data_IF_961327891171
#
_entry.id   IF_961327891171
#
_cell.length_a   1.000
_cell.length_b   1.000
_cell.length_c   1.000
_cell.angle_alpha   90.00
_cell.angle_beta   90.00
_cell.angle_gamma   90.00
#
_symmetry.space_group_name_H-M   'P 1'
#
loop_
_entity.id
_entity.type
_entity.pdbx_description
1 polymer ?
#
# COMPACT_ATOMS: atom_id res chain seq x y z
N UNK A 1 -2.56 4.93 2.59
CA UNK A 1 -3.05 3.35 3.22
C UNK A 1 -1.63 2.20 3.00
N UNK A 2 -1.24 1.72 4.06
CA UNK A 2 -0.20 1.18 3.57
C UNK A 2 -0.84 -0.42 2.47
N UNK A 3 -0.39 -0.84 1.70
CA UNK A 3 -0.48 -1.96 1.20
C UNK A 3 -0.05 -3.44 1.24
N UNK A 4 -0.20 -4.26 0.74
CA UNK A 4 0.94 -5.38 0.41
C UNK A 4 2.42 -5.15 1.23
N UNK A 5 3.17 -4.14 0.11
CA UNK A 5 4.63 -4.38 0.24
C UNK A 5 4.52 -3.11 1.12
N UNK A 6 4.21 -2.54 1.72
CA UNK A 6 4.41 -1.51 3.00
C UNK A 6 4.42 -2.16 4.28
N UNK A 7 2.86 -3.54 4.06
CA UNK A 7 2.88 -4.02 5.53
C UNK A 7 3.97 -5.05 5.32
N UNK A 8 4.24 -5.44 4.51
CA UNK A 8 5.51 -6.74 4.13
C UNK A 8 7.37 -6.10 4.78
N UNK A 9 7.41 -4.53 4.33
CA UNK A 9 8.38 -4.01 5.05
C UNK A 9 8.35 -3.81 6.37
N UNK A 10 7.14 -3.57 6.80
CA UNK A 10 7.13 -3.08 8.01
C UNK A 10 7.39 -5.02 8.99
N UNK A 11 6.98 -5.88 8.53
CA UNK A 11 7.16 -7.48 9.02
C UNK A 11 8.29 -7.40 9.21
N UNK A 12 9.43 -7.31 7.82
CA UNK A 12 10.73 -7.68 7.55
C UNK A 12 11.11 -7.19 8.80
N UNK A 13 11.33 -4.99 9.04
CA UNK A 13 11.69 -4.50 9.80
C UNK A 13 11.45 -5.00 11.25
N UNK A 14 10.21 -5.69 11.49
CA UNK A 14 9.94 -5.75 12.89
C UNK A 14 10.36 -7.24 13.23
N UNK A 15 10.44 -8.21 12.66
CA UNK A 15 10.48 -9.43 13.11
C UNK A 15 11.93 -9.82 13.74
N UNK A 16 12.95 -9.47 13.13
CA UNK A 16 14.29 -9.22 13.69
C UNK A 16 14.44 -8.51 15.25
N UNK A 17 13.27 -7.74 15.60
CA UNK A 17 13.43 -6.55 16.55
C UNK A 17 13.05 -7.28 17.41
N UNK A 18 11.46 -8.12 17.67
CA UNK A 18 11.11 -9.02 18.72
C UNK A 18 10.55 -10.04 18.52
N UNK A 19 11.46 -10.69 17.38
CA UNK A 19 11.15 -12.64 17.50
C UNK A 19 12.05 -13.08 18.65
N UNK A 20 11.38 -13.55 19.52
CA UNK A 20 11.70 -14.53 20.59
C UNK A 20 12.02 -13.39 22.25
N UNK A 21 11.52 -12.04 21.63
CA UNK A 21 10.89 -11.68 23.07
C UNK A 21 10.13 -12.20 23.95
N UNK A 22 9.57 -11.70 24.98
CA UNK A 22 8.46 -12.21 25.80
C UNK A 22 7.58 -10.86 25.75
N UNK A 23 6.59 -10.74 25.62
CA UNK A 23 5.71 -9.44 26.44
C UNK A 23 5.31 -9.66 28.01
N UNK A 24 6.22 -8.80 28.48
CA UNK A 24 5.58 -8.98 29.60
C UNK A 24 4.52 -7.88 30.63
N UNK A 25 3.46 -6.87 29.72
CA UNK A 25 2.46 -6.23 30.13
C UNK A 25 2.08 -5.68 28.74
N UNK A 26 0.69 -5.17 28.68
CA UNK A 26 0.41 -4.59 27.26
C UNK A 26 -0.95 -3.36 27.92
N UNK A 27 0.23 -1.93 27.20
CA UNK A 27 -1.21 -1.06 27.75
C UNK A 27 -1.63 -0.20 26.67
N UNK A 28 -3.18 0.18 26.65
CA UNK A 28 -4.35 0.42 25.84
C UNK A 28 -4.40 1.54 25.88
N UNK A 29 -3.99 2.59 25.15
CA UNK A 29 -4.46 4.17 25.56
C UNK A 29 -5.43 4.31 24.64
N UNK A 30 -6.17 3.55 23.69
CA UNK A 30 -7.20 3.64 23.41
C UNK A 30 -8.19 2.58 22.81
N UNK A 31 -8.65 2.37 23.60
CA UNK A 31 -9.65 0.71 23.64
C UNK A 31 -10.51 0.70 22.20
N UNK A 32 -10.45 1.82 21.49
CA UNK A 32 -11.12 1.33 20.20
C UNK A 32 -10.38 0.42 18.83
N UNK A 33 -9.00 0.89 19.83
CA UNK A 33 -8.10 0.12 18.28
C UNK A 33 -8.42 -1.31 18.02
N UNK A 34 -8.71 -1.82 19.60
CA UNK A 34 -9.12 -3.39 19.81
C UNK A 34 -10.58 -3.56 19.26
N UNK A 35 -10.06 -4.84 18.54
CA UNK A 35 -11.37 -5.16 18.06
C UNK A 35 -12.05 -6.78 19.07
N UNK A 36 -13.22 -6.40 19.57
CA UNK A 36 -14.09 -7.68 19.88
C UNK A 36 -13.34 -8.28 21.83
N UNK A 37 -12.53 -7.36 22.17
CA UNK A 37 -12.04 -7.58 23.49
C UNK A 37 -11.54 -6.17 24.16
N UNK A 38 -11.69 -6.56 25.82
CA UNK A 38 -11.56 -4.96 26.30
C UNK A 38 -9.84 -4.92 26.65
N UNK A 39 -9.44 -3.73 27.46
CA UNK A 39 -7.96 -3.61 27.64
C UNK A 39 -7.24 -4.68 28.74
N UNK A 40 -8.31 -4.69 29.34
CA UNK A 40 -7.86 -6.14 30.57
C UNK A 40 -7.70 -7.17 29.92
N UNK A 41 -8.88 -7.79 29.59
CA UNK A 41 -8.46 -8.90 28.86
C UNK A 41 -7.67 -9.08 27.71
N UNK A 42 -7.22 -8.13 27.14
CA UNK A 42 -5.90 -8.18 25.78
C UNK A 42 -4.51 -7.76 26.44
N UNK A 43 -4.51 -7.65 28.13
CA UNK A 43 -3.56 -7.42 28.21
C UNK A 43 -2.90 -8.75 29.31
N UNK A 44 -4.00 -9.62 29.97
CA UNK A 44 -4.09 -10.39 30.42
C UNK A 44 -4.04 -11.65 29.54
N UNK A 45 -4.45 -11.85 28.08
CA UNK A 45 -4.15 -12.76 27.00
C UNK A 45 -2.73 -12.49 26.59
N UNK A 46 -2.10 -11.03 26.57
CA UNK A 46 -0.65 -11.47 25.84
C UNK A 46 0.25 -11.16 26.94
N UNK A 47 -0.15 -11.00 27.92
CA UNK A 47 0.98 -11.22 29.45
C UNK A 47 1.91 -12.56 29.48
N UNK A 48 2.95 -12.58 29.61
CA UNK A 48 3.52 -13.99 29.49
C UNK A 48 3.93 -14.56 28.49
N UNK A 49 3.42 -14.07 26.89
CA UNK A 49 3.45 -14.88 25.67
C UNK A 49 4.71 -14.16 25.35
N UNK A 50 5.53 -15.68 24.99
CA UNK A 50 6.76 -15.60 23.57
C UNK A 50 6.60 -14.58 22.95
N UNK A 51 6.97 -14.01 21.99
CA UNK A 51 7.11 -13.99 20.32
C UNK A 51 7.61 -14.42 19.47
N UNK A 52 6.70 -16.12 18.79
CA UNK A 52 7.12 -16.85 17.90
C UNK A 52 7.38 -16.34 16.80
N UNK A 53 6.92 -15.70 16.16
CA UNK A 53 7.09 -15.50 14.74
C UNK A 53 6.37 -13.86 14.47
N UNK A 54 6.43 -13.18 13.64
CA UNK A 54 6.29 -12.10 13.14
C UNK A 54 5.88 -12.19 11.53
N UNK A 55 4.47 -12.53 10.71
CA UNK A 55 4.08 -12.94 9.61
C UNK A 55 3.21 -11.65 8.85
N UNK A 56 2.62 -11.83 7.26
CA UNK A 56 1.98 -11.17 6.74
C UNK A 56 0.75 -11.96 6.50
N UNK A 57 -0.16 -11.14 6.61
CA UNK A 57 -1.83 -11.69 5.95
C UNK A 57 -2.43 -10.55 5.13
N UNK A 58 -2.33 -10.15 3.70
CA UNK A 58 -3.04 -9.53 3.17
C UNK A 58 -2.38 -8.07 3.45
N UNK A 59 -3.10 -7.02 4.36
CA UNK A 59 -2.66 -6.14 4.54
C UNK A 59 -2.48 -5.87 6.36
N UNK A 60 -2.34 -6.68 7.07
CA UNK A 60 -2.68 -7.14 8.33
C UNK A 60 -1.20 -7.91 8.75
N UNK A 61 -0.17 -7.33 9.32
CA UNK A 61 0.82 -8.11 10.46
C UNK A 61 0.03 -9.09 11.32
N UNK A 62 0.77 -10.23 11.31
CA UNK A 62 0.65 -11.63 12.44
C UNK A 62 1.82 -11.26 13.19
N UNK A 63 1.47 -11.41 14.59
CA UNK A 63 2.53 -11.46 15.98
C UNK A 63 2.11 -12.80 16.39
N UNK A 64 2.94 -13.94 15.86
CA UNK A 64 2.36 -15.46 16.83
C UNK A 64 2.81 -15.97 17.62
N UNK A 65 1.84 -15.94 19.01
CA UNK A 65 2.54 -15.98 20.15
C UNK A 65 2.22 -17.52 20.77
N UNK A 66 3.30 -17.64 21.71
CA UNK A 66 3.47 -18.98 22.41
C UNK A 66 2.03 -19.20 23.29
N UNK A 67 1.66 -20.57 22.78
CA UNK A 67 0.19 -21.23 23.62
C UNK A 67 -0.64 -21.47 22.31
N UNK A 68 -0.62 -20.96 21.07
CA UNK A 68 -1.06 -20.79 19.82
C UNK A 68 -2.04 -19.27 19.58
N UNK A 69 -1.59 -18.36 20.25
CA UNK A 69 -2.73 -17.52 19.85
C UNK A 69 -2.16 -16.58 18.95
N UNK A 70 -2.33 -15.63 19.00
CA UNK A 70 -1.49 -14.82 17.28
C UNK A 70 -2.76 -13.29 17.59
N UNK A 71 -1.91 -12.25 17.19
CA UNK A 71 -2.10 -10.77 17.01
C UNK A 71 -2.65 -10.52 15.71
N UNK A 72 -3.38 -9.48 15.26
CA UNK A 72 -3.45 -8.96 14.01
C UNK A 72 -3.32 -7.40 14.24
N UNK A 73 -2.66 -7.54 13.23
CA UNK A 73 -2.21 -5.40 13.54
C UNK A 73 -2.78 -5.26 12.04
N UNK A 74 -3.78 -4.23 11.68
CA UNK A 74 -4.26 -3.62 10.64
C UNK A 74 -3.86 -2.17 10.74
N UNK A 75 -2.90 -1.40 10.06
CA UNK A 75 -1.98 -0.47 10.20
C UNK A 75 -3.58 1.14 9.35
N UNK A 76 -4.32 0.48 8.78
CA UNK A 76 -5.03 1.33 8.26
C UNK A 76 -4.13 2.57 7.12
N UNK A 77 -4.41 3.81 8.13
CA UNK A 77 -3.95 4.85 7.12
C UNK A 77 -2.60 5.49 7.40
N UNK A 78 -2.83 5.77 9.16
CA UNK A 78 -1.32 6.00 10.02
C UNK A 78 -1.05 4.90 10.85
N UNK A 79 -1.34 4.30 10.63
CA UNK A 79 -0.81 2.87 11.72
C UNK A 79 0.71 3.06 11.45
N UNK A 80 1.61 2.73 12.54
CA UNK A 80 3.18 2.90 12.51
C UNK A 80 3.28 2.11 13.67
N UNK A 81 4.27 1.13 13.61
CA UNK A 81 4.73 0.18 14.47
C UNK A 81 6.62 0.65 15.03
N UNK A 82 6.76 0.74 15.98
CA UNK A 82 8.05 1.29 16.62
C UNK A 82 8.31 0.36 17.68
N UNK A 83 9.83 -0.21 17.98
CA UNK A 83 10.85 -0.95 19.09
C UNK A 83 11.27 0.18 19.71
N UNK A 84 10.93 0.46 20.71
CA UNK A 84 12.28 1.51 21.03
C UNK A 84 12.65 1.26 22.66
N UNK A 85 13.43 1.77 23.61
CA UNK A 85 13.79 1.61 24.91
C UNK A 85 12.35 2.28 25.80
N UNK A 86 12.19 1.33 26.98
CA UNK A 86 10.79 2.17 27.89
C UNK A 86 11.43 3.11 27.97
N UNK A 87 12.56 3.86 28.54
CA UNK A 87 12.88 5.14 28.64
C UNK A 87 12.55 5.92 27.35
N UNK A 88 12.32 5.61 26.26
CA UNK A 88 11.90 6.80 24.93
C UNK A 88 11.04 7.36 25.26
N UNK A 89 11.31 9.19 24.28
CA UNK A 89 10.15 9.94 24.84
C UNK A 89 8.67 10.01 23.94
N UNK A 90 7.68 10.57 25.08
CA UNK A 90 7.01 10.38 25.58
C UNK A 90 5.88 10.52 23.56
N UNK A 91 5.18 9.60 23.23
CA UNK A 91 4.23 10.64 21.49
C UNK A 91 2.66 10.48 22.27
N UNK A 92 1.97 11.72 21.86
CA UNK A 92 0.33 11.53 22.48
C UNK A 92 -0.26 10.76 21.21
N UNK A 93 0.37 10.10 19.81
CA UNK A 93 -0.25 9.02 18.94
C UNK A 93 -0.18 7.94 19.34
N UNK A 94 0.65 7.44 20.41
CA UNK A 94 0.67 6.10 20.33
C UNK A 94 -0.88 5.58 21.58
N UNK A 95 -1.10 4.53 21.01
CA UNK A 95 -2.67 3.57 21.08
C UNK A 95 -2.32 2.22 21.96
N UNK A 96 -1.39 1.89 21.57
CA UNK A 96 -0.89 0.88 22.22
C UNK A 96 0.36 0.04 22.13
N UNK A 97 0.63 0.00 23.57
CA UNK A 97 2.27 -0.57 24.13
C UNK A 97 2.50 -1.76 24.63
N UNK A 98 3.33 -2.37 24.10
CA UNK A 98 3.69 -3.94 24.38
C UNK A 98 5.05 -3.90 25.19
N UNK A 99 5.31 -3.60 26.40
CA UNK A 99 6.33 -4.08 27.04
C UNK A 99 7.03 -5.30 26.87
N UNK A 100 8.40 -5.52 26.54
CA UNK A 100 9.19 -6.23 26.40
C UNK A 100 10.40 -6.54 27.48
N UNK A 101 10.44 -8.64 28.05
CA UNK A 101 11.60 -8.68 28.77
C UNK A 101 12.67 -8.07 28.80
N UNK A 102 13.11 -7.57 27.49
CA UNK A 102 14.40 -6.50 27.58
C UNK A 102 14.53 -5.34 27.89
N UNK A 103 13.55 -4.78 28.49
CA UNK A 103 13.27 -3.71 28.64
C UNK A 103 13.04 -2.39 26.97
N UNK A 104 12.63 -2.85 26.45
CA UNK A 104 11.89 -2.44 25.11
C UNK A 104 10.53 -2.61 25.35
N UNK A 105 10.06 -1.87 24.35
CA UNK A 105 8.81 -1.58 24.03
C UNK A 105 8.31 -1.58 22.69
N UNK A 106 6.81 -2.66 22.12
CA UNK A 106 6.58 -2.50 20.65
C UNK A 106 5.72 -1.42 20.57
N UNK A 107 5.76 0.11 20.58
CA UNK A 107 4.61 1.03 20.31
C UNK A 107 3.90 1.22 18.93
N UNK A 108 2.21 0.98 19.34
CA UNK A 108 1.61 0.94 17.96
C UNK A 108 1.33 2.53 17.83
N UNK A 109 1.79 3.20 17.17
CA UNK A 109 0.97 5.15 17.17
C UNK A 109 0.51 5.12 15.81
N UNK A 110 -0.83 5.75 16.28
CA UNK A 110 -1.99 5.90 15.06
C UNK A 110 -2.54 7.34 15.22
N UNK A 111 -1.81 8.45 14.25
CA UNK A 111 -2.72 9.95 14.31
C UNK A 111 -4.61 9.69 14.42
N UNK A 112 -4.44 9.09 13.35
CA UNK A 112 -6.37 8.86 12.94
C UNK A 112 -7.29 8.45 13.89
N UNK A 113 -6.65 7.56 14.42
CA UNK A 113 -6.89 6.44 15.56
C UNK A 113 -8.24 5.42 14.39
N UNK A 114 -7.61 4.77 13.56
CA UNK A 114 -8.26 4.08 12.28
C UNK A 114 -7.55 2.37 12.59
N UNK A 115 -6.13 2.47 13.31
CA UNK A 115 -5.87 1.09 13.33
C UNK A 115 -6.56 0.21 13.76
N UNK A 116 -6.22 -1.03 13.78
CA UNK A 116 -7.05 -2.15 14.59
C UNK A 116 -5.71 -3.05 14.86
N UNK A 117 -6.27 -3.73 16.14
CA UNK A 117 -5.56 -4.80 16.82
C UNK A 117 -6.28 -5.79 17.23
N UNK A 118 -6.33 -7.16 17.24
CA UNK A 118 -7.02 -7.89 17.62
C UNK A 118 -6.19 -9.06 18.46
N UNK A 119 -6.42 -9.79 19.01
CA UNK A 119 -5.65 -11.47 20.02
C UNK A 119 -7.12 -12.50 19.07
N UNK A 120 -6.28 -13.51 19.11
CA UNK A 120 -7.04 -14.76 18.30
C UNK A 120 -6.19 -15.66 19.16
N UNK A 121 -7.18 -16.94 19.49
CA UNK A 121 -6.51 -18.14 19.52
C UNK A 121 -6.61 -19.02 18.33
N UNK A 122 -5.38 -20.19 17.85
CA UNK A 122 -5.37 -21.52 17.07
C UNK A 122 -6.49 -21.59 16.45
N UNK A 123 -7.94 -21.67 16.65
CA UNK A 123 -9.29 -22.27 16.00
C UNK A 123 -10.02 -20.80 15.40
N UNK A 124 -9.30 -19.75 15.49
CA UNK A 124 -10.22 -18.75 15.07
C UNK A 124 -9.50 -18.78 13.15
N UNK A 125 -10.32 -18.21 12.92
CA UNK A 125 -9.80 -17.96 11.23
C UNK A 125 -10.08 -16.29 10.54
N UNK A 126 -9.77 -15.58 11.62
CA UNK A 126 -9.73 -14.45 11.26
C UNK A 126 -9.41 -13.46 9.58
N UNK A 127 -9.21 -14.84 8.68
CA UNK A 127 -8.70 -14.87 7.29
C UNK A 127 -9.71 -15.16 6.19
N UNK A 128 -10.56 -16.13 7.15
CA UNK A 128 -11.43 -16.87 5.84
C UNK A 128 -12.19 -16.20 4.98
N UNK A 129 -12.42 -15.15 4.99
CA UNK A 129 -12.90 -14.09 3.77
C UNK A 129 -11.53 -13.75 2.77
N UNK A 130 -10.46 -13.57 3.33
CA UNK A 130 -9.17 -12.79 2.46
C UNK A 130 -8.47 -14.03 1.46
N UNK A 131 -9.14 -13.22 0.33
CA UNK A 131 -8.55 -14.07 -0.92
C UNK A 131 -7.00 -14.29 -0.81
N UNK A 132 -6.77 -15.23 -1.70
CA UNK A 132 -5.42 -15.52 -1.98
C UNK A 132 -4.33 -14.62 -2.17
N UNK A 133 -3.25 -15.06 -1.69
CA UNK A 133 -1.98 -14.11 -1.46
C UNK A 133 -1.34 -13.91 -2.90
N UNK A 134 -0.90 -12.72 -3.85
CA UNK A 134 -0.78 -12.28 -4.75
C UNK A 134 0.54 -12.95 -5.33
N UNK A 135 1.56 -13.30 -4.20
CA UNK A 135 3.14 -13.56 -4.34
C UNK A 135 3.09 -14.99 -4.07
N UNK A 136 2.35 -15.48 -3.29
CA UNK A 136 2.17 -17.17 -3.02
C UNK A 136 2.20 -17.84 -4.55
N UNK A 137 2.55 -18.96 -4.42
CA UNK A 137 3.04 -19.95 -5.49
C UNK A 137 1.72 -20.73 -5.94
N UNK A 138 0.57 -21.00 -4.71
CA UNK A 138 -0.32 -21.50 -4.53
C UNK A 138 -1.20 -20.37 -5.58
N UNK A 139 -1.07 -19.22 -5.56
CA UNK A 139 -1.98 -17.95 -6.86
C UNK A 139 -1.25 -18.31 -7.85
N UNK A 140 -1.72 -19.31 -8.52
CA UNK A 140 -1.43 -19.70 -10.09
C UNK A 140 -2.53 -18.77 -10.84
N UNK A 141 -1.83 -18.89 -12.82
CA UNK A 141 -3.09 -17.88 -13.02
C UNK A 141 -4.24 -19.01 -13.31
N UNK A 142 -4.39 -19.81 -13.23
CA UNK A 142 -5.49 -20.95 -12.64
C UNK A 142 -6.34 -20.63 -11.98
N UNK A 143 -5.88 -20.23 -10.72
CA UNK A 143 -6.66 -19.77 -9.53
C UNK A 143 -7.43 -18.49 -9.66
N UNK A 144 -6.22 -17.75 -10.35
CA UNK A 144 -6.47 -16.57 -10.41
C UNK A 144 -7.64 -16.24 -11.72
N UNK A 145 -7.57 -16.89 -13.08
CA UNK A 145 -8.83 -17.13 -13.83
C UNK A 145 -10.04 -17.42 -13.73
N UNK A 146 -9.81 -18.89 -12.34
CA UNK A 146 -11.13 -19.08 -12.10
C UNK A 146 -11.86 -18.07 -11.16
N UNK A 147 -11.10 -17.51 -10.30
CA UNK A 147 -11.88 -16.37 -9.77
C UNK A 147 -12.41 -14.98 -10.22
N UNK A 148 -11.22 -14.61 -11.20
CA UNK A 148 -11.67 -13.73 -12.17
C UNK A 148 -13.09 -13.76 -12.89
N UNK A 149 -13.80 -14.43 -13.17
CA UNK A 149 -14.78 -15.56 -14.00
C UNK A 149 -15.63 -15.65 -13.55
N UNK A 150 -15.46 -16.13 -12.01
CA UNK A 150 -16.72 -16.12 -11.39
C UNK A 150 -17.35 -14.48 -10.80
N UNK A 151 -16.63 -13.49 -11.54
CA UNK A 151 -17.13 -12.30 -11.05
C UNK A 151 -17.42 -11.39 -12.41
N UNK A 152 -18.61 -9.88 -11.90
CA UNK A 152 -18.98 -9.43 -13.19
C UNK A 152 -18.73 -8.08 -12.96
N UNK A 153 -17.88 -8.00 -12.20
CA UNK A 153 -17.66 -6.39 -11.67
C UNK A 153 -16.90 -5.69 -12.38
N UNK A 154 -16.45 -4.61 -12.15
CA UNK A 154 -15.91 -3.67 -12.84
C UNK A 154 -14.35 -3.78 -12.22
N UNK A 155 -12.94 -4.12 -13.33
CA UNK A 155 -11.74 -4.61 -12.82
C UNK A 155 -11.48 -3.58 -11.82
N UNK A 156 -11.15 -2.43 -11.37
CA UNK A 156 -10.80 -1.20 -10.34
C UNK A 156 -11.43 -2.15 -8.85
N UNK A 157 -12.75 -1.66 -9.09
CA UNK A 157 -12.96 -2.16 -7.42
C UNK A 157 -12.75 -3.39 -7.65
N UNK A 158 -13.18 -4.30 -8.42
CA UNK A 158 -12.37 -6.09 -8.23
C UNK A 158 -10.91 -6.25 -7.39
N UNK A 159 -10.04 -5.64 -8.15
CA UNK A 159 -8.65 -5.29 -7.73
C UNK A 159 -8.87 -4.96 -5.83
N UNK A 160 -9.66 -3.77 -5.42
CA UNK A 160 -9.54 -3.49 -4.25
C UNK A 160 -10.51 -4.84 -3.27
N UNK A 161 -11.06 -5.70 -3.85
CA UNK A 161 -12.05 -6.21 -3.03
C UNK A 161 -10.69 -7.28 -2.45
N UNK A 162 -10.71 -7.48 -0.81
CA UNK A 162 -9.33 -7.83 -0.62
C UNK A 162 -9.80 -9.62 -0.26
N UNK A 163 -11.02 -9.76 -0.57
CA UNK A 163 -11.98 -11.06 -0.81
C UNK A 163 -11.71 -11.76 -1.83
N UNK A 164 -10.85 -10.98 -3.23
CA UNK A 164 -10.89 -11.57 -4.89
C UNK A 164 -9.31 -11.54 -4.55
N UNK A 165 -8.51 -10.74 -4.21
CA UNK A 165 -6.91 -10.70 -4.51
C UNK A 165 -6.81 -10.42 -2.74
N UNK A 166 -5.66 -10.27 -2.29
CA UNK A 166 -5.14 -10.01 -0.64
C UNK A 166 -4.51 -9.12 -0.96
N UNK A 167 -4.24 -7.66 -0.14
CA UNK A 167 -3.04 -6.95 -0.08
C UNK A 167 -3.07 -5.42 -1.15
N UNK A 168 -3.59 -6.29 -2.34
CA UNK A 168 -3.98 -4.77 -3.42
C UNK A 168 -4.70 -3.94 -2.79
N UNK A 169 -4.44 -2.62 -2.86
CA UNK A 169 -5.27 -1.26 -2.75
C UNK A 169 -5.00 -0.51 -4.31
N UNK A 170 -5.53 0.54 -3.65
CA UNK A 170 -5.28 1.61 -4.97
C UNK A 170 -4.43 2.20 -5.58
N UNK A 171 -2.85 2.09 -5.03
CA UNK A 171 -1.64 2.34 -5.82
C UNK A 171 -1.39 1.43 -6.62
N UNK A 172 -1.33 -0.27 -6.02
CA UNK A 172 -1.09 -0.96 -7.14
C UNK A 172 -2.44 -1.68 -7.84
N UNK A 173 -2.91 -1.17 -7.46
CA UNK A 173 -4.25 -1.56 -8.98
C UNK A 173 -4.31 -0.46 -9.88
N UNK A 174 -4.22 0.32 -10.15
CA UNK A 174 -3.63 1.40 -11.02
C UNK A 174 -2.53 1.41 -11.87
N UNK A 175 -1.23 0.77 -11.23
CA UNK A 175 -0.43 0.23 -11.73
C UNK A 175 -0.51 -1.13 -12.59
N UNK A 176 -0.88 -2.21 -11.83
CA UNK A 176 -1.31 -3.12 -12.45
C UNK A 176 -2.27 -3.21 -13.92
N UNK A 177 -2.76 -2.05 -13.42
CA UNK A 177 -3.91 -2.30 -14.65
C UNK A 177 -3.11 -1.16 -15.62
N UNK A 178 -2.48 -0.22 -15.63
CA UNK A 178 -1.81 0.41 -16.32
C UNK A 178 -0.50 -0.31 -16.96
N UNK A 179 0.21 -1.15 -16.54
CA UNK A 179 0.88 -1.91 -16.83
C UNK A 179 0.00 -3.47 -17.86
N UNK A 180 -0.55 -4.29 -17.27
CA UNK A 180 -1.91 -4.29 -18.43
C UNK A 180 -2.25 -4.23 -19.68
N UNK A 181 -2.33 -2.73 -19.67
CA UNK A 181 -2.96 -2.24 -20.87
C UNK A 181 -4.42 -2.27 -20.35
N UNK A 182 -5.36 -2.68 -19.39
CA UNK A 182 -6.41 -2.49 -18.91
C UNK A 182 -7.20 -1.43 -18.79
N UNK A 183 -8.20 -0.85 -19.20
CA UNK A 183 -8.69 0.28 -18.64
C UNK A 183 -9.88 -0.34 -17.38
N UNK A 184 -9.73 0.53 -16.40
CA UNK A 184 -10.08 -0.01 -14.85
C UNK A 184 -11.46 0.20 -15.10
N UNK A 185 -12.10 0.53 -15.95
CA UNK A 185 -13.58 0.65 -16.14
C UNK A 185 -14.53 -1.18 -16.76
N UNK A 186 -12.94 -1.71 -17.59
CA UNK A 186 -13.21 -2.87 -17.94
C UNK A 186 -13.95 -3.95 -17.21
N UNK A 187 -15.03 -4.56 -17.17
CA UNK A 187 -15.62 -5.82 -16.64
C UNK A 187 -14.66 -7.08 -16.65
N UNK A 188 -14.46 -7.94 -15.70
CA UNK A 188 -13.75 -8.96 -15.51
C UNK A 188 -14.26 -9.87 -16.97
N UNK A 189 -15.93 -9.98 -17.22
CA UNK A 189 -16.27 -10.82 -18.07
C UNK A 189 -15.82 -10.46 -19.79
N UNK A 190 -15.27 -9.31 -19.59
CA UNK A 190 -14.78 -8.53 -21.38
C UNK A 190 -13.70 -9.23 -21.64
N UNK A 191 -12.32 -9.52 -20.46
CA UNK A 191 -11.61 -10.04 -20.70
C UNK A 191 -11.38 -11.70 -21.67
N UNK A 192 -10.07 -11.27 -22.22
CA UNK A 192 -9.72 -12.31 -23.79
C UNK A 192 -8.70 -13.15 -22.56
N UNK A 193 -8.52 -14.67 -22.78
CA UNK A 193 -7.36 -15.37 -21.86
C UNK A 193 -6.10 -14.53 -21.91
N UNK A 194 -5.66 -13.96 -22.87
CA UNK A 194 -4.28 -13.19 -22.73
C UNK A 194 -4.65 -12.21 -22.19
N UNK A 195 -5.65 -11.55 -22.25
CA UNK A 195 -5.77 -10.17 -21.02
C UNK A 195 -5.51 -10.44 -19.36
N UNK A 196 -6.16 -11.62 -19.22
CA UNK A 196 -6.35 -12.11 -17.79
C UNK A 196 -4.97 -12.91 -17.64
N UNK A 197 -4.23 -13.28 -18.33
CA UNK A 197 -2.52 -13.68 -18.35
C UNK A 197 -1.68 -12.47 -17.72
N UNK A 198 -2.20 -11.56 -18.64
CA UNK A 198 -1.28 -10.23 -18.87
C UNK A 198 -1.27 -9.50 -17.37
N UNK A 199 -2.71 -9.46 -17.14
CA UNK A 199 -2.93 -8.90 -15.90
C UNK A 199 -2.72 -9.43 -14.24
N UNK A 200 -2.26 -10.78 -14.29
CA UNK A 200 -1.72 -11.82 -13.34
C UNK A 200 -0.85 -11.84 -13.18
N UNK A 201 0.26 -11.88 -14.48
CA UNK A 201 1.74 -11.23 -14.69
C UNK A 201 1.93 -10.23 -13.95
N UNK A 202 1.04 -8.75 -14.41
CA UNK A 202 1.85 -7.96 -13.95
C UNK A 202 0.89 -7.37 -12.35
N UNK A 203 0.25 -7.72 -11.90
CA UNK A 203 0.00 -7.93 -10.41
C UNK A 203 1.20 -8.31 -9.53
N UNK A 204 1.53 -9.32 -10.03
CA UNK A 204 2.92 -10.39 -9.10
C UNK A 204 4.53 -9.59 -9.54
N UNK A 205 4.38 -9.11 -10.45
CA UNK A 205 5.48 -8.38 -10.90
C UNK A 205 5.61 -7.34 -10.13
N UNK A 206 4.96 -6.47 -10.12
CA UNK A 206 4.47 -4.81 -9.26
C UNK A 206 4.94 -5.09 -8.12
N UNK A 207 4.02 -5.89 -7.30
CA UNK A 207 3.83 -5.88 -5.92
C UNK A 207 5.47 -6.57 -5.52
N UNK A 208 5.97 -7.77 -6.46
CA UNK A 208 7.17 -7.96 -6.35
C UNK A 208 8.14 -7.00 -5.97
N UNK A 209 8.26 -6.45 -7.01
CA UNK A 209 9.39 -5.06 -7.20
C UNK A 209 8.91 -4.34 -6.30
N UNK A 210 7.53 -3.67 -5.79
CA UNK A 210 7.14 -3.27 -4.19
C UNK A 210 7.63 -3.91 -3.47
N UNK A 211 7.99 -4.39 -2.84
CA UNK A 211 8.57 -5.22 -1.83
C UNK A 211 10.01 -4.87 -1.72
N UNK A 212 10.97 -5.16 -3.17
CA UNK A 212 12.39 -5.09 -3.16
C UNK A 212 12.13 -3.95 -2.67
N UNK A 213 11.66 -2.81 -3.09
CA UNK A 213 11.57 -1.07 -3.06
C UNK A 213 11.08 -0.90 -1.40
N UNK A 214 10.57 -1.61 -0.86
CA UNK A 214 10.58 -1.11 0.47
C UNK A 214 8.80 -0.34 0.64
N UNK A 215 8.16 -0.64 -0.53
CA UNK A 215 6.96 0.08 -0.97
C UNK A 215 7.27 1.41 -0.90
N UNK A 216 6.04 2.30 -0.91
CA UNK A 216 6.05 3.66 -1.36
C UNK A 216 5.57 4.60 0.05
N UNK A 217 6.37 5.57 0.24
CA UNK A 217 5.89 6.46 1.63
C UNK A 217 5.35 7.60 0.40
N UNK A 218 3.97 7.64 0.83
CA UNK A 218 2.80 8.38 0.24
C UNK A 218 2.09 8.58 0.97
N UNK A 219 1.41 9.72 0.76
CA UNK A 219 0.21 10.63 1.83
C UNK A 219 1.13 10.67 3.13
N UNK A 220 0.24 9.95 4.35
CA UNK A 220 0.68 9.86 5.67
C UNK A 220 1.31 9.20 6.03
N UNK A 221 1.73 8.08 5.40
CA UNK A 221 2.65 6.83 5.90
C UNK A 221 3.82 6.95 5.82
N UNK A 222 4.80 6.78 6.08
CA UNK A 222 6.56 6.94 6.37
C UNK A 222 6.78 5.36 7.11
N UNK A 223 7.78 4.54 6.70
CA UNK A 223 8.03 3.20 7.78
C UNK A 223 8.73 3.87 8.45
N UNK A 224 8.90 3.48 9.89
CA UNK A 224 10.02 3.60 10.95
C UNK A 224 11.26 4.00 10.72
N UNK A 225 11.77 3.10 9.76
CA UNK A 225 13.13 2.68 9.47
C UNK A 225 13.61 3.82 7.98
N UNK A 226 12.48 4.20 7.64
CA UNK A 226 13.17 5.22 6.52
C UNK A 226 11.80 5.02 5.40
N UNK A 227 12.33 6.13 3.78
CA UNK A 227 11.44 5.67 2.94
C UNK A 227 11.72 4.71 2.43
N UNK A 228 10.16 4.22 1.83
CA UNK A 228 10.04 3.51 0.52
C UNK A 228 10.58 4.37 -0.87
N UNK A 229 11.00 3.30 -2.02
CA UNK A 229 11.43 4.13 -2.84
C UNK A 229 10.53 3.52 -4.04
N UNK A 230 9.78 2.99 -4.12
CA UNK A 230 8.44 2.91 -4.78
C UNK A 230 7.60 3.93 -5.80
N UNK A 231 7.64 5.34 -4.52
CA UNK A 231 6.73 6.31 -5.33
C UNK A 231 7.63 6.72 -6.45
N UNK A 232 8.85 6.76 -6.63
CA UNK A 232 9.82 7.02 -7.40
C UNK A 232 9.51 6.49 -9.21
N UNK A 233 9.27 5.15 -8.53
CA UNK A 233 8.71 4.16 -10.11
C UNK A 233 7.08 4.08 -10.25
N UNK A 234 6.15 4.51 -9.56
CA UNK A 234 4.59 4.86 -10.15
C UNK A 234 4.94 5.03 -11.58
N UNK A 235 4.24 4.70 -12.24
CA UNK A 235 3.84 5.14 -13.77
C UNK A 235 2.47 5.96 -14.07
N UNK A 236 1.53 5.71 -13.23
CA UNK A 236 0.27 6.89 -13.28
C UNK A 236 -0.23 6.81 -12.01
N UNK A 237 -0.06 6.66 -10.93
CA UNK A 237 -0.66 6.79 -9.70
C UNK A 237 -0.26 7.85 -8.82
N UNK A 238 -0.98 9.01 -9.16
CA UNK A 238 -1.09 10.27 -8.71
C UNK A 238 -0.54 11.40 -9.66
N UNK A 239 0.07 10.79 -10.56
CA UNK A 239 0.51 11.86 -11.98
C UNK A 239 -0.65 12.20 -12.89
N UNK A 240 -1.71 12.66 -12.89
CA UNK A 240 -2.60 12.91 -13.13
C UNK A 240 -1.92 14.57 -14.15
N UNK A 241 -2.53 14.32 -15.44
CA UNK A 241 -1.97 15.69 -16.24
C UNK A 241 -0.28 15.57 -16.41
N UNK A 242 0.68 14.57 -16.34
CA UNK A 242 1.60 14.59 -16.45
C UNK A 242 1.64 13.25 -17.78
N UNK A 243 2.79 13.40 -18.76
CA UNK A 243 2.76 12.49 -19.76
C UNK A 243 2.98 10.70 -19.18
N UNK A 244 2.39 10.08 -20.03
CA UNK A 244 2.12 8.86 -20.07
C UNK A 244 3.63 8.34 -20.16
N UNK A 245 4.19 7.71 -19.54
CA UNK A 245 5.64 7.04 -19.89
C UNK A 245 5.17 6.38 -21.13
N UNK A 246 4.38 5.60 -21.63
CA UNK A 246 4.22 4.62 -22.70
C UNK A 246 4.32 5.11 -24.39
N UNK A 247 3.34 6.60 -23.76
CA UNK A 247 2.70 6.80 -25.28
C UNK A 247 2.75 8.89 -25.17
N UNK A 248 3.28 9.78 -24.25
CA UNK A 248 2.88 10.80 -24.23
C UNK A 248 1.75 11.47 -23.74
N UNK A 249 0.67 10.97 -23.91
CA UNK A 249 -0.32 11.88 -23.37
C UNK A 249 -0.91 11.64 -22.08
N UNK A 250 -1.47 12.75 -21.88
CA UNK A 250 -1.91 13.12 -20.35
C UNK A 250 -2.47 11.54 -19.94
N UNK A 251 -2.08 11.51 -18.48
CA UNK A 251 -2.35 10.59 -17.65
C UNK A 251 -4.02 11.16 -16.79
N UNK A 252 -5.11 10.77 -17.06
CA UNK A 252 -6.35 10.78 -16.86
C UNK A 252 -6.92 10.75 -15.03
N UNK A 253 -7.49 11.27 -14.10
CA UNK A 253 -8.17 10.70 -13.17
C UNK A 253 -9.79 10.82 -13.30
N UNK A 254 -10.22 9.71 -12.69
CA UNK A 254 -11.91 9.66 -12.28
C UNK A 254 -11.51 9.10 -11.32
N UNK A 255 -12.81 9.23 -10.63
CA UNK A 255 -13.28 8.51 -9.56
C UNK A 255 -14.13 6.65 -9.57
N UNK A 256 -14.00 5.89 -9.09
CA UNK A 256 -14.02 4.72 -9.36
C UNK A 256 -14.68 4.30 -8.25
N UNK A 257 -15.82 3.75 -7.44
CA UNK A 257 -16.10 2.94 -6.48
C UNK A 257 -15.05 3.78 -5.22
N UNK A 258 -15.49 5.08 -5.22
CA UNK A 258 -15.06 5.98 -4.27
C UNK A 258 -13.63 6.24 -4.32
N UNK A 259 -12.80 5.67 -4.73
CA UNK A 259 -11.10 6.07 -5.30
C UNK A 259 -10.59 6.90 -6.53
N UNK A 260 -10.02 7.72 -5.98
CA UNK A 260 -9.07 8.39 -7.04
C UNK A 260 -8.15 7.32 -7.72
N UNK A 261 -8.54 7.47 -9.22
CA UNK A 261 -8.07 6.47 -10.57
C UNK A 261 -7.53 7.12 -11.65
N UNK A 262 -6.25 6.50 -11.34
CA UNK A 262 -5.04 7.17 -12.55
C UNK A 262 -4.92 6.31 -13.73
N UNK A 263 -5.14 6.51 -14.76
CA UNK A 263 -4.95 5.69 -16.16
C UNK A 263 -4.65 6.59 -17.45
N UNK A 264 -4.02 6.15 -18.36
CA UNK A 264 -3.81 6.57 -19.41
C UNK A 264 -5.27 6.25 -20.10
N UNK A 265 -5.86 7.01 -20.76
CA UNK A 265 -7.18 6.49 -21.45
C UNK A 265 -7.14 6.19 -23.44
N UNK A 266 -5.68 6.23 -23.69
CA UNK A 266 -5.46 6.11 -25.11
C UNK A 266 -4.29 4.40 -24.69
N UNK A 267 -3.40 4.21 -23.61
CA UNK A 267 -2.96 3.20 -24.18
C UNK A 267 -3.87 2.30 -22.74
N UNK A 268 -4.95 2.25 -22.42
CA UNK A 268 -6.11 1.60 -21.79
C UNK A 268 -7.41 1.57 -22.09
N UNK A 269 -7.41 1.40 -23.66
CA UNK A 269 -8.50 1.31 -24.00
C UNK A 269 -10.11 0.73 -24.04
N UNK A 270 -11.12 1.65 -23.23
CA UNK A 270 -12.27 0.56 -22.61
C UNK A 270 -13.22 0.36 -24.10
N UNK A 271 -13.41 -1.07 -24.22
CA UNK A 271 -14.55 -1.63 -25.64
C UNK A 271 -15.48 -0.75 -25.48
N UNK A 272 -16.09 -0.95 -26.47
CA UNK A 272 -17.47 -0.43 -26.68
C UNK A 272 -18.81 -1.40 -25.46
N UNK A 273 -18.44 -2.69 -25.74
CA UNK A 273 -19.36 -3.29 -24.72
C UNK A 273 -19.60 -3.21 -23.30
N UNK A 274 -18.23 -2.67 -22.72
CA UNK A 274 -17.98 -1.90 -21.74
C UNK A 274 -18.55 -0.61 -20.98
N UNK A 275 -18.53 0.67 -22.22
CA UNK A 275 -19.16 1.73 -22.60
C UNK A 275 -20.69 1.62 -22.24
N UNK A 276 -21.19 0.46 -22.77
CA UNK A 276 -22.93 0.68 -22.66
C UNK A 276 -23.31 0.38 -21.52
N UNK A 277 -22.52 0.11 -20.69
CA UNK A 277 -23.44 -0.97 -19.37
C UNK A 277 -22.43 0.17 -17.62
N UNK A 278 -23.92 -0.08 -16.96
CA UNK A 278 -23.54 -0.06 -15.90
C UNK A 278 -23.03 1.75 -15.45
N UNK A 279 -23.14 2.66 -15.65
CA UNK A 279 -22.80 4.16 -15.07
C UNK A 279 -21.53 4.14 -15.58
N UNK A 280 -20.74 4.00 -16.86
CA UNK A 280 -19.37 4.14 -17.41
C UNK A 280 -19.45 5.36 -18.53
N UNK A 281 -20.46 5.52 -18.67
CA UNK A 281 -20.37 7.17 -19.34
C UNK A 281 -20.84 7.93 -18.48
N UNK A 282 -21.85 8.45 -17.62
CA UNK A 282 -21.40 8.90 -16.16
C UNK A 282 -20.55 9.12 -15.15
N UNK A 283 -19.49 8.23 -14.63
CA UNK A 283 -18.31 7.85 -14.20
C UNK A 283 -17.27 8.68 -15.17
N UNK A 284 -17.18 8.16 -16.70
CA UNK A 284 -16.29 9.05 -17.60
C UNK A 284 -16.41 10.94 -17.80
N UNK A 285 -17.57 11.03 -17.72
CA UNK A 285 -17.86 12.68 -17.44
C UNK A 285 -17.59 13.52 -16.23
N UNK A 286 -17.24 12.34 -15.11
CA UNK A 286 -16.29 12.89 -13.77
C UNK A 286 -14.70 12.61 -14.29
N UNK A 287 -14.54 12.50 -15.31
CA UNK A 287 -12.90 12.99 -15.77
C UNK A 287 -12.24 13.76 -15.94
N UNK A 288 -11.63 14.16 -14.95
CA UNK A 288 -10.81 15.46 -15.25
C UNK A 288 -8.64 14.76 -15.54
N UNK A 289 -8.50 15.94 -16.54
CA UNK A 289 -7.27 16.01 -16.62
C UNK A 289 -6.69 17.39 -16.47
N UNK A 290 -5.95 17.49 -15.51
CA UNK A 290 -5.46 19.14 -14.90
C UNK A 290 -4.51 19.27 -15.86
N UNK A 291 -5.10 21.00 -15.80
CA UNK A 291 -4.09 21.84 -16.87
C UNK A 291 -2.80 21.98 -15.90
N UNK A 292 -1.90 21.52 -16.89
CA UNK A 292 -0.49 22.02 -16.67
C UNK A 292 -0.56 23.85 -16.26
N UNK A 293 0.14 23.91 -15.24
CA UNK A 293 0.34 25.46 -14.92
C UNK A 293 1.20 25.47 -16.18
N UNK A 294 0.00 26.75 -16.52
CA UNK A 294 0.96 27.17 -17.73
C UNK A 294 0.54 26.95 -19.25
N UNK A 295 -0.17 25.71 -19.62
CA UNK A 295 -0.15 25.51 -20.94
C UNK A 295 -1.00 24.28 -21.30
N UNK A 296 -2.37 24.46 -21.98
CA UNK A 296 -2.90 23.56 -22.19
C UNK A 296 -2.24 22.56 -23.38
N UNK A 297 -2.59 20.90 -22.46
CA UNK A 297 -1.90 19.96 -23.99
C UNK A 297 -2.29 19.89 -25.13
N UNK A 298 -3.29 20.81 -25.86
CA UNK A 298 -3.95 20.74 -27.25
C UNK A 298 -3.20 21.98 -27.97
N UNK A 299 -2.05 22.55 -26.65
CA UNK A 299 -1.38 24.09 -27.34
C UNK A 299 0.18 23.71 -27.03
N UNK A 300 0.63 21.89 -27.12
CA UNK A 300 1.77 21.67 -27.58
C UNK A 300 1.79 21.38 -28.67
N UNK A 301 2.90 21.49 -29.51
CA UNK A 301 3.80 21.68 -30.53
C UNK A 301 3.29 20.14 -30.63
N UNK A 302 3.67 19.06 -31.59
CA UNK A 302 3.13 17.91 -31.74
C UNK A 302 4.51 16.84 -31.95
N UNK A 303 5.83 17.46 -31.39
CA UNK A 303 6.90 17.09 -31.08
C UNK A 303 7.16 17.24 -29.64
N UNK A 304 6.90 17.78 -28.86
CA UNK A 304 7.54 18.14 -27.84
C UNK A 304 7.00 17.36 -26.59
N UNK A 305 5.79 16.12 -27.35
CA UNK A 305 5.51 15.01 -26.14
C UNK A 305 5.89 13.64 -27.06
N UNK A 306 6.76 13.65 -27.59
CA UNK A 306 7.42 12.41 -28.00
C UNK A 306 9.35 11.80 -27.52
N UNK A 307 9.08 11.62 -26.19
CA UNK A 307 10.00 10.82 -25.70
C UNK A 307 10.22 9.61 -26.78
N UNK A 308 11.32 9.86 -27.41
CA UNK A 308 11.62 8.57 -28.30
C UNK A 308 12.21 7.77 -27.51
N UNK A 309 12.68 6.43 -27.36
CA UNK A 309 13.73 5.31 -26.46
C UNK A 309 14.86 6.86 -26.24
N UNK A 310 15.09 6.83 -24.92
CA UNK A 310 16.31 7.62 -24.09
C UNK A 310 17.25 6.86 -24.78
N UNK A 311 18.17 7.76 -25.87
CA UNK A 311 19.85 7.65 -25.40
C UNK A 311 19.73 8.74 -24.31
N UNK A 312 20.84 7.83 -23.28
CA UNK A 312 21.78 9.06 -22.42
C UNK A 312 20.55 10.00 -21.18
N UNK A 313 20.84 8.82 -20.31
CA UNK A 313 20.26 8.79 -18.93
C UNK A 313 21.62 9.85 -18.21
N UNK A 314 20.97 11.06 -18.79
CA UNK A 314 22.18 11.94 -17.29
C UNK A 314 21.17 13.79 -18.06
N UNK A 315 20.22 14.04 -17.18
CA UNK A 315 19.80 15.07 -17.21
C UNK A 315 18.23 15.26 -16.36
N UNK A 316 17.34 14.56 -15.97
CA UNK A 316 16.07 15.25 -15.35
C UNK A 316 16.89 14.58 -13.70
N UNK A 317 17.48 13.46 -13.21
CA UNK A 317 17.85 12.98 -11.77
C UNK A 317 18.27 14.61 -11.15
N UNK A 318 19.24 15.19 -12.00
CA UNK A 318 20.04 16.04 -10.81
C UNK A 318 19.37 17.26 -9.89
N UNK A 319 17.93 17.76 -10.46
CA UNK A 319 17.08 18.90 -9.76
C UNK A 319 16.67 18.40 -8.84
N UNK A 320 16.00 17.18 -8.94
CA UNK A 320 15.17 16.33 -7.85
C UNK A 320 16.47 16.34 -6.42
N UNK A 321 17.50 15.67 -7.01
CA UNK A 321 18.38 15.28 -5.84
C UNK A 321 18.88 16.23 -5.37
N UNK A 322 19.01 17.71 -5.87
CA UNK A 322 19.47 18.60 -4.94
C UNK A 322 18.83 19.38 -4.07
N UNK A 323 17.40 19.50 -4.32
CA UNK A 323 16.08 19.51 -3.70
C UNK A 323 15.62 18.71 -2.20
N UNK A 324 16.33 17.45 -2.66
CA UNK A 324 16.42 16.56 -1.05
C UNK A 324 17.79 17.06 -0.29
N UNK A 325 19.15 17.08 -1.45
CA UNK A 325 19.92 17.13 -0.46
C UNK A 325 20.14 18.48 0.52
N UNK A 326 19.53 19.56 -0.17
CA UNK A 326 19.06 20.84 0.15
C UNK A 326 18.35 20.49 1.76
N UNK A 327 17.27 19.71 1.39
CA UNK A 327 15.94 19.45 2.89
C UNK A 327 16.77 18.96 3.98
N UNK A 328 17.20 17.80 3.31
CA UNK A 328 18.27 16.92 4.76
C UNK A 328 19.77 17.71 5.58
N UNK A 329 19.99 18.97 4.11
CA UNK A 329 21.17 19.58 5.37
C UNK A 329 20.16 20.79 5.99
N UNK A 330 19.06 21.50 5.72
CA UNK A 330 18.25 21.80 6.88
C UNK A 330 18.27 21.39 7.88
N UNK A 331 17.41 20.49 7.88
CA UNK A 331 17.33 19.83 9.04
C UNK A 331 18.69 18.71 9.83
N UNK A 332 19.39 18.68 9.31
CA UNK A 332 21.16 18.59 10.27
C UNK A 332 21.19 19.66 10.90
N UNK A 333 20.96 21.33 10.31
CA UNK A 333 21.17 22.15 11.06
C UNK A 333 20.93 22.59 11.52
N UNK A 334 19.45 22.46 12.03
CA UNK A 334 18.51 22.51 12.89
C UNK A 334 18.71 21.17 13.98
N UNK A 335 18.99 20.54 13.79
CA UNK A 335 19.44 19.52 14.43
C UNK A 335 20.84 19.44 16.14
N UNK A 336 21.84 20.08 15.17
CA UNK A 336 22.82 20.73 15.79
C UNK A 336 22.77 22.12 16.40
N UNK A 337 22.09 22.84 15.84
CA UNK A 337 21.18 24.43 17.22
C UNK A 337 20.59 23.81 18.71
N UNK A 338 20.47 22.77 18.51
CA UNK A 338 18.91 21.85 19.60
C UNK A 338 20.49 21.07 20.87
N UNK A 339 21.46 21.27 20.65
CA UNK A 339 22.64 20.45 21.32
C UNK A 339 23.57 21.04 22.33
N UNK A 340 23.15 22.30 22.20
CA UNK A 340 24.44 23.68 22.41
C UNK A 340 23.79 24.47 23.23
N UNK A 341 22.62 23.98 24.09
CA UNK A 341 22.53 25.50 24.55
C UNK A 341 22.06 25.10 26.29
#
# INVERSE_FOLDING_TARGET
MPELPEVETVVRDLRPLIAGATIVDATTHWARTLRGITPELFADGVAGRRIEGVSRRGKQIVVELSGGSFLTIHLKMTGQLFVVRQDGPGDPYVRLVLELDDGREVRFRDIRKFGKIGLYVAADDPFAAIGPEPLSDAFTLGVFRKRLRARKGRLKPLLLDQTFVAGIGNIYADEALWAARLHPLRTARTLRPADERRLWLEIRRILAEAVIRRGSSIDDYTAPDGDGEMQDHLQVYQRAGEPCPRCGRPIRRVVVGGRATHFCSWCQRLPAADRAGGGAATILRTMTTPERRGRRWSELPAGEGRVGPAEDGRSVASSRAERTRRAAATRRAAARASVGG
#
